data_IF_445464307253
#
_entry.id   IF_445464307253
#
_cell.length_a   1.000
_cell.length_b   1.000
_cell.length_c   1.000
_cell.angle_alpha   90.00
_cell.angle_beta   90.00
_cell.angle_gamma   90.00
#
_symmetry.space_group_name_H-M   'P 1'
#
loop_
_entity.id
_entity.type
_entity.pdbx_description
1 polymer ?
#
# COMPACT_ATOMS: atom_id res chain seq x y z
N UNK A 1 47.59 35.57 11.86
CA UNK A 1 46.49 35.87 12.86
C UNK A 1 45.93 34.29 13.37
N UNK A 2 45.62 34.18 14.52
CA UNK A 2 45.45 32.76 15.18
C UNK A 2 44.40 32.23 13.71
N UNK A 3 44.16 30.91 13.77
CA UNK A 3 43.87 29.87 12.87
C UNK A 3 42.54 29.86 13.34
N UNK A 4 41.54 30.04 12.30
CA UNK A 4 39.81 29.87 13.45
C UNK A 4 39.55 28.40 13.16
N UNK A 5 38.99 27.82 14.23
CA UNK A 5 38.15 26.20 13.88
C UNK A 5 37.21 26.09 14.47
N UNK A 6 36.65 25.90 12.97
CA UNK A 6 35.12 25.65 13.13
C UNK A 6 34.74 24.33 14.09
N UNK A 7 33.75 24.74 14.96
CA UNK A 7 32.71 23.22 15.51
C UNK A 7 31.65 23.27 15.11
N UNK A 8 31.58 21.73 14.76
CA UNK A 8 30.34 21.34 14.28
C UNK A 8 29.20 20.98 15.40
N UNK A 9 28.22 21.21 15.15
CA UNK A 9 26.78 20.68 15.77
C UNK A 9 27.08 19.12 15.92
N UNK A 10 27.08 19.08 17.82
CA UNK A 10 27.53 17.52 17.89
C UNK A 10 26.09 16.59 17.50
N UNK A 11 25.90 15.39 16.96
CA UNK A 11 24.76 14.50 16.28
C UNK A 11 24.15 14.45 17.14
N UNK A 12 22.42 14.65 17.57
CA UNK A 12 21.85 14.07 18.21
C UNK A 12 22.24 12.93 19.08
N UNK A 13 21.74 12.11 20.29
CA UNK A 13 21.53 10.24 20.79
C UNK A 13 20.26 9.77 20.49
N UNK A 14 21.06 8.73 19.40
CA UNK A 14 19.71 7.92 18.83
C UNK A 14 19.50 6.99 20.10
N UNK A 15 17.73 6.76 19.97
CA UNK A 15 17.60 5.29 21.19
C UNK A 15 18.29 4.29 20.81
N UNK A 16 18.31 3.31 21.99
CA UNK A 16 19.07 1.71 21.69
C UNK A 16 17.82 1.44 21.16
N UNK A 17 18.82 0.27 19.76
CA UNK A 17 18.10 -0.55 18.85
C UNK A 17 17.06 -1.18 19.29
N UNK A 18 17.16 -2.30 20.67
CA UNK A 18 16.07 -2.71 21.46
C UNK A 18 14.86 -2.21 21.73
N UNK A 19 14.68 -1.30 22.33
CA UNK A 19 13.96 -0.56 22.12
C UNK A 19 12.79 -0.06 20.92
N UNK A 20 14.15 0.56 20.02
CA UNK A 20 12.95 0.55 18.82
C UNK A 20 12.46 -0.62 17.89
N UNK A 21 13.56 -1.34 18.17
CA UNK A 21 12.73 -2.96 17.85
C UNK A 21 11.22 -3.44 18.07
N UNK A 22 11.54 -3.66 19.94
CA UNK A 22 10.34 -4.28 20.67
C UNK A 22 8.94 -2.87 20.03
N UNK A 23 9.10 -1.51 19.87
CA UNK A 23 8.20 -0.57 19.28
C UNK A 23 7.44 -1.41 18.10
N UNK A 24 8.54 -1.37 17.12
CA UNK A 24 8.35 -2.46 15.40
C UNK A 24 7.59 -3.03 15.44
N UNK A 25 8.00 -4.46 16.36
CA UNK A 25 6.87 -5.59 16.39
C UNK A 25 5.73 -5.07 17.15
N UNK A 26 5.55 -4.20 18.03
CA UNK A 26 4.04 -3.79 18.44
C UNK A 26 3.34 -3.18 17.86
N UNK A 27 4.08 -2.73 17.00
CA UNK A 27 2.92 -1.65 15.53
C UNK A 27 2.56 -3.15 14.68
N UNK A 28 3.63 -4.21 14.32
CA UNK A 28 2.97 -5.05 13.56
C UNK A 28 2.45 -5.94 14.23
N UNK A 29 2.21 -6.28 15.51
CA UNK A 29 1.43 -7.30 16.08
C UNK A 29 -0.15 -7.25 15.26
N UNK A 30 -0.78 -6.04 15.65
CA UNK A 30 -2.53 -5.93 15.10
C UNK A 30 -2.04 -6.78 13.92
N UNK A 31 -1.48 -6.06 12.79
CA UNK A 31 -1.90 -6.57 11.41
C UNK A 31 -1.35 -8.09 11.22
N UNK A 32 -0.60 -8.99 12.23
CA UNK A 32 -0.39 -10.52 11.89
C UNK A 32 -1.45 -10.53 12.69
N UNK A 33 -2.63 -10.27 13.96
CA UNK A 33 -3.68 -10.69 14.70
C UNK A 33 -4.98 -10.78 13.78
N UNK A 34 -4.63 -9.67 12.44
CA UNK A 34 -5.98 -9.59 11.85
C UNK A 34 -6.23 -10.85 10.84
N UNK A 35 -5.09 -11.49 9.61
CA UNK A 35 -5.40 -12.68 9.34
C UNK A 35 -5.67 -13.79 9.94
N UNK A 36 -4.96 -14.14 11.37
CA UNK A 36 -5.49 -15.00 12.37
C UNK A 36 -7.10 -15.02 12.47
N UNK A 37 -7.67 -13.48 12.71
CA UNK A 37 -9.34 -13.58 13.18
C UNK A 37 -9.60 -14.14 11.69
N UNK A 38 -9.61 -13.08 10.58
CA UNK A 38 -10.21 -13.88 9.08
C UNK A 38 -10.37 -15.48 9.01
N UNK A 39 -8.95 -15.96 9.09
CA UNK A 39 -8.90 -17.59 9.04
C UNK A 39 -10.36 -17.77 10.15
N UNK A 40 -10.21 -17.66 11.58
CA UNK A 40 -11.00 -18.14 12.28
C UNK A 40 -12.90 -17.93 12.00
N UNK A 41 -12.41 -16.49 11.57
CA UNK A 41 -14.44 -16.67 10.83
C UNK A 41 -14.54 -17.26 9.28
N UNK A 42 -13.73 -16.72 8.88
CA UNK A 42 -13.91 -17.64 6.94
C UNK A 42 -13.64 -16.26 6.49
N UNK A 43 -12.98 -16.80 5.05
CA UNK A 43 -13.10 -15.64 4.30
C UNK A 43 -13.91 -15.85 2.52
N UNK A 44 -15.10 -15.05 2.73
CA UNK A 44 -16.06 -14.73 1.67
C UNK A 44 -15.75 -13.96 0.56
N UNK A 45 -15.65 -14.88 -0.30
CA UNK A 45 -15.23 -14.04 -2.05
C UNK A 45 -16.04 -14.62 -3.39
N UNK A 46 -17.59 -15.04 -2.16
CA UNK A 46 -18.47 -15.21 -3.02
C UNK A 46 -19.02 -14.03 -4.01
N UNK A 47 -19.21 -12.83 -3.80
CA UNK A 47 -19.73 -11.37 -4.49
C UNK A 47 -18.39 -11.32 -5.49
N UNK A 48 -17.02 -11.72 -5.46
CA UNK A 48 -16.26 -11.69 -6.40
C UNK A 48 -16.93 -11.74 -7.95
N UNK A 49 -16.83 -10.37 -8.56
CA UNK A 49 -16.66 -10.93 -9.95
C UNK A 49 -15.64 -11.55 -10.66
N UNK A 50 -16.01 -12.90 -11.35
CA UNK A 50 -14.62 -13.67 -11.91
C UNK A 50 -14.48 -12.94 -13.27
N UNK A 51 -14.48 -11.89 -13.92
CA UNK A 51 -13.65 -11.06 -15.41
C UNK A 51 -12.19 -10.69 -14.92
N UNK A 52 -11.60 -10.74 -16.46
CA UNK A 52 -10.60 -10.26 -16.94
C UNK A 52 -10.07 -9.17 -15.71
N UNK A 53 -11.33 -7.58 -15.55
CA UNK A 53 -11.46 -6.70 -14.88
C UNK A 53 -10.71 -6.36 -13.70
N UNK A 54 -11.55 -7.80 -12.93
CA UNK A 54 -11.27 -7.97 -11.53
C UNK A 54 -9.44 -8.15 -11.35
N UNK A 55 -9.19 -9.06 -11.87
CA UNK A 55 -7.89 -9.52 -12.11
C UNK A 55 -6.85 -8.53 -12.79
N UNK A 56 -7.29 -7.71 -13.50
CA UNK A 56 -6.22 -6.22 -13.99
C UNK A 56 -6.83 -5.21 -12.93
N UNK A 57 -7.61 -5.18 -12.11
CA UNK A 57 -7.98 -4.39 -11.25
C UNK A 57 -7.07 -4.23 -9.73
N UNK A 58 -7.04 -5.52 -9.19
CA UNK A 58 -6.55 -6.30 -8.07
C UNK A 58 -5.19 -5.77 -8.52
N UNK A 59 -4.80 -6.16 -9.27
CA UNK A 59 -3.15 -6.19 -9.94
C UNK A 59 -2.77 -4.82 -10.12
N UNK A 60 -3.11 -4.13 -11.03
CA UNK A 60 -2.97 -3.06 -10.93
C UNK A 60 -2.95 -1.75 -9.77
N UNK A 61 -3.85 -2.31 -8.50
CA UNK A 61 -3.98 -2.03 -6.94
C UNK A 61 -2.60 -2.34 -6.27
N UNK A 62 -2.22 -3.72 -6.68
CA UNK A 62 -1.17 -4.05 -6.14
C UNK A 62 -0.15 -3.22 -6.31
N UNK A 63 0.22 -2.86 -8.10
CA UNK A 63 1.65 -2.41 -8.46
C UNK A 63 1.40 -0.92 -7.97
N UNK A 64 -0.12 -0.09 -7.99
CA UNK A 64 0.22 1.07 -7.03
C UNK A 64 1.25 1.29 -5.78
N UNK A 65 0.19 0.01 -4.87
CA UNK A 65 1.62 -0.64 -3.70
C UNK A 65 2.94 -0.38 -3.39
N UNK A 66 3.15 -1.48 -4.60
CA UNK A 66 4.50 -1.37 -5.12
C UNK A 66 5.53 -0.60 -5.25
N UNK A 67 4.67 0.69 -6.54
CA UNK A 67 5.08 2.12 -6.81
C UNK A 67 5.42 2.20 -5.78
N UNK A 68 4.59 3.08 -4.51
CA UNK A 68 4.39 3.83 -3.43
C UNK A 68 6.16 3.17 -2.80
N UNK A 69 6.09 1.76 -2.61
CA UNK A 69 6.65 1.12 -2.25
C UNK A 69 8.45 1.33 -2.57
N UNK A 70 8.79 1.77 -3.84
CA UNK A 70 9.94 1.87 -4.60
C UNK A 70 9.85 3.42 -4.64
N UNK A 71 8.90 4.37 -4.77
CA UNK A 71 8.93 5.44 -4.77
C UNK A 71 9.50 5.87 -3.06
N UNK A 72 9.26 5.13 -2.35
CA UNK A 72 9.88 5.50 -0.91
C UNK A 72 11.20 4.87 -0.33
N UNK A 73 12.02 4.29 -1.40
CA UNK A 73 13.42 3.45 -1.74
C UNK A 73 14.31 4.32 -2.22
N UNK A 74 14.34 4.66 -3.33
CA UNK A 74 14.81 5.62 -4.52
C UNK A 74 13.92 6.42 -5.79
N UNK A 75 12.91 6.48 -5.92
CA UNK A 75 12.11 7.47 -7.32
C UNK A 75 12.14 8.90 -7.10
N UNK A 76 12.26 9.67 -7.61
CA UNK A 76 11.75 10.97 -7.52
C UNK A 76 10.54 11.20 -7.55
N UNK A 77 10.23 12.03 -7.48
CA UNK A 77 8.28 12.84 -7.58
C UNK A 77 7.96 12.76 -9.13
N UNK A 78 8.81 13.21 -9.73
CA UNK A 78 8.57 12.95 -11.18
C UNK A 78 8.22 11.96 -12.21
N UNK A 79 9.34 10.91 -11.85
CA UNK A 79 9.39 9.74 -12.22
C UNK A 79 8.07 8.77 -11.48
N UNK A 80 7.74 8.85 -10.22
CA UNK A 80 6.74 8.35 -9.31
C UNK A 80 5.41 9.05 -10.27
N UNK A 81 5.17 10.02 -10.26
CA UNK A 81 3.79 10.89 -11.03
C UNK A 81 3.49 10.23 -12.48
N UNK A 82 5.03 9.94 -13.26
CA UNK A 82 4.87 9.11 -14.83
C UNK A 82 4.10 7.62 -14.53
N UNK A 83 4.82 6.78 -13.06
CA UNK A 83 4.15 5.72 -13.51
C UNK A 83 3.27 5.70 -12.86
N UNK A 84 2.65 6.37 -11.91
CA UNK A 84 1.34 6.58 -11.28
C UNK A 84 0.42 6.75 -12.18
N UNK A 85 0.40 7.72 -13.00
CA UNK A 85 -0.50 8.14 -14.40
C UNK A 85 -0.64 6.96 -15.24
N UNK A 86 0.14 6.18 -15.31
CA UNK A 86 -0.24 5.08 -16.45
C UNK A 86 -0.73 3.90 -15.31
N UNK A 87 -0.05 3.74 -14.43
CA UNK A 87 -1.09 2.31 -13.60
C UNK A 87 -2.10 3.00 -13.24
N UNK A 88 -2.20 4.20 -12.51
CA UNK A 88 -3.46 4.68 -12.10
C UNK A 88 -4.68 4.74 -12.84
N UNK A 89 -4.21 4.96 -14.16
CA UNK A 89 -5.21 5.44 -15.22
C UNK A 89 -5.81 3.85 -15.49
N UNK A 90 -4.82 2.54 -15.62
CA UNK A 90 -5.38 1.47 -15.50
C UNK A 90 -6.55 0.50 -14.40
N UNK A 91 -6.33 1.53 -13.41
CA UNK A 91 -6.65 0.82 -12.19
C UNK A 91 -8.20 1.52 -11.68
N UNK A 92 -8.47 3.11 -11.89
CA UNK A 92 -9.12 3.49 -12.92
C UNK A 92 -10.19 3.04 -13.42
N UNK A 93 -9.63 2.56 -15.33
CA UNK A 93 -10.82 2.38 -15.81
C UNK A 93 -11.30 0.71 -15.36
N UNK A 94 -10.39 -0.11 -14.71
CA UNK A 94 -10.54 -1.60 -14.50
C UNK A 94 -11.56 -1.39 -13.30
N UNK A 95 -11.19 -0.35 -12.05
CA UNK A 95 -11.85 -0.34 -11.21
C UNK A 95 -13.38 -0.09 -11.50
N UNK A 96 -13.77 0.71 -12.35
CA UNK A 96 -14.90 1.17 -12.97
C UNK A 96 -15.95 0.59 -13.71
N UNK A 97 -14.93 -0.47 -14.25
CA UNK A 97 -15.60 -2.11 -14.78
C UNK A 97 -16.17 -3.24 -13.61
N UNK A 98 -15.06 -3.14 -13.03
CA UNK A 98 -15.64 -3.81 -11.56
C UNK A 98 -16.74 -3.71 -10.92
N UNK A 99 -16.55 -2.37 -10.84
CA UNK A 99 -17.80 -2.03 -9.66
C UNK A 99 -19.30 -1.49 -10.42
N UNK A 100 -19.17 -1.21 -11.77
CA UNK A 100 -20.55 -1.46 -12.46
C UNK A 100 -21.43 -3.32 -12.61
N UNK A 101 -20.16 -3.82 -12.47
CA UNK A 101 -20.12 -5.60 -12.36
C UNK A 101 -20.94 -5.83 -11.13
N UNK A 102 -20.51 -5.44 -10.35
CA UNK A 102 -21.07 -5.29 -8.95
C UNK A 102 -22.51 -5.38 -9.11
N UNK A 103 -22.26 -3.90 -9.02
CA UNK A 103 -23.85 -2.60 -9.00
C UNK A 103 -24.83 -3.57 -9.94
N UNK A 104 -24.60 -3.91 -11.38
CA UNK A 104 -25.58 -4.98 -12.23
C UNK A 104 -26.03 -5.97 -11.83
N UNK A 105 -24.94 -6.85 -11.27
CA UNK A 105 -25.53 -8.04 -10.02
C UNK A 105 -26.27 -8.05 -9.11
N UNK A 106 -26.29 -6.96 -8.65
CA UNK A 106 -26.66 -6.39 -7.17
C UNK A 106 -28.47 -6.16 -7.52
N UNK A 107 -28.21 -5.25 -8.78
CA UNK A 107 -29.58 -4.70 -9.40
C UNK A 107 -30.69 -6.07 -9.78
N UNK A 108 -29.81 -7.12 -10.44
CA UNK A 108 -30.50 -8.02 -11.21
C UNK A 108 -31.01 -9.34 -9.87
N UNK A 109 -30.78 -9.12 -8.14
CA UNK A 109 -31.08 -9.81 -7.67
C UNK A 109 -32.22 -8.91 -6.83
N UNK A 110 -32.23 -8.03 -6.89
CA UNK A 110 -33.55 -7.19 -6.31
C UNK A 110 -34.98 -6.73 -7.25
N UNK A 111 -34.66 -7.39 -8.55
CA UNK A 111 -35.64 -7.53 -9.08
C UNK A 111 -36.10 -8.61 -9.36
#
# INVERSE_FOLDING_TARGET
>A
LPEINHVFRQPEKRPSTVVSDAFTLICLAPLLLLPVLWLRIGLNFGNMPLNVWTVTFHGSLAALFALYFVFWLQLNMFETLKYLAVVGGLTYIAGNRVLRAIARKRKSILE
#
